data_IF_294535778532
#
_entry.id   IF_294535778532
#
_cell.length_a   1.000
_cell.length_b   1.000
_cell.length_c   1.000
_cell.angle_alpha   90.00
_cell.angle_beta   90.00
_cell.angle_gamma   90.00
#
_symmetry.space_group_name_H-M   'P 1'
#
loop_
_entity.id
_entity.type
_entity.pdbx_description
1 polymer ?
#
# COMPACT_ATOMS: atom_id res chain seq x y z
N UNK A 1 -51.36 -6.14 -1.58
CA UNK A 1 -51.28 -6.15 -3.04
C UNK A 1 -49.87 -6.80 -3.14
N UNK A 2 -49.78 -7.55 -3.95
CA UNK A 2 -48.54 -7.59 -3.88
C UNK A 2 -47.70 -7.13 -5.12
N UNK A 3 -46.46 -6.67 -4.31
CA UNK A 3 -45.48 -6.19 -5.03
C UNK A 3 -45.43 -6.36 -7.07
N UNK A 4 -45.67 -7.30 -7.05
CA UNK A 4 -45.68 -8.07 -8.15
C UNK A 4 -46.89 -7.26 -9.46
N UNK A 5 -48.50 -7.15 -9.18
CA UNK A 5 -48.93 -6.08 -9.38
C UNK A 5 -48.73 -4.60 -10.13
N UNK A 6 -47.38 -4.31 -9.41
CA UNK A 6 -47.04 -2.88 -9.57
C UNK A 6 -45.82 -3.31 -10.75
N UNK A 7 -45.15 -3.80 -10.62
CA UNK A 7 -43.92 -4.24 -12.17
C UNK A 7 -44.88 -4.41 -13.03
N UNK A 8 -46.45 -5.09 -13.07
CA UNK A 8 -46.72 -4.67 -14.63
C UNK A 8 -47.62 -3.78 -15.19
N UNK A 9 -47.33 -2.88 -14.33
CA UNK A 9 -48.33 -1.52 -14.07
C UNK A 9 -46.92 -0.04 -14.89
N UNK A 10 -45.87 -0.58 -14.03
CA UNK A 10 -44.65 0.19 -14.55
C UNK A 10 -44.12 -0.91 -16.07
N UNK A 11 -44.21 -0.72 -16.95
CA UNK A 11 -43.77 -1.05 -18.24
C UNK A 11 -42.25 -2.00 -18.34
N UNK A 12 -42.44 -3.08 -18.77
CA UNK A 12 -40.91 -3.93 -18.91
C UNK A 12 -39.74 -3.15 -18.91
N UNK A 13 -38.54 -3.72 -18.29
CA UNK A 13 -37.30 -3.24 -18.15
C UNK A 13 -36.60 -2.52 -19.54
N UNK A 14 -37.10 -1.04 -19.60
CA UNK A 14 -36.38 -0.35 -20.99
C UNK A 14 -35.32 -0.63 -21.24
N UNK A 15 -34.38 -0.07 -22.69
CA UNK A 15 -33.17 -0.14 -22.84
C UNK A 15 -32.49 0.89 -21.56
N UNK A 16 -33.12 1.70 -21.54
CA UNK A 16 -32.71 3.44 -20.24
C UNK A 16 -32.87 2.30 -19.13
N UNK A 17 -33.28 1.96 -18.51
CA UNK A 17 -33.36 1.24 -16.88
C UNK A 17 -32.29 -0.08 -17.31
N UNK A 18 -31.94 -0.82 -18.46
CA UNK A 18 -31.08 -1.80 -18.17
C UNK A 18 -29.61 -1.02 -17.89
N UNK A 19 -29.07 -0.26 -19.05
CA UNK A 19 -28.20 0.83 -18.90
C UNK A 19 -27.57 1.13 -17.80
N UNK A 20 -28.82 1.75 -17.45
CA UNK A 20 -28.67 2.88 -15.88
C UNK A 20 -28.40 1.64 -14.76
N UNK A 21 -28.76 0.78 -14.49
CA UNK A 21 -28.80 -0.49 -13.99
C UNK A 21 -27.31 -1.11 -14.06
N UNK A 22 -26.89 -0.86 -15.15
CA UNK A 22 -25.61 -1.89 -15.54
C UNK A 22 -24.34 -0.75 -15.32
N UNK A 23 -24.63 0.63 -15.31
CA UNK A 23 -23.74 1.65 -14.89
C UNK A 23 -23.79 1.79 -13.62
N UNK A 24 -24.86 1.55 -12.83
CA UNK A 24 -24.70 1.74 -11.08
C UNK A 24 -23.70 0.18 -10.79
N UNK A 25 -24.18 -0.47 -11.14
CA UNK A 25 -23.52 -2.29 -11.04
C UNK A 25 -21.85 -1.78 -11.49
N UNK A 26 -21.74 -1.02 -12.30
CA UNK A 26 -20.16 -1.17 -12.62
C UNK A 26 -19.37 0.00 -11.34
N UNK A 27 -20.50 0.80 -11.07
CA UNK A 27 -20.06 1.69 -9.95
C UNK A 27 -19.78 1.66 -8.84
N UNK A 28 -20.54 0.56 -8.37
CA UNK A 28 -20.09 -0.16 -7.36
C UNK A 28 -19.22 -1.43 -7.29
N UNK A 29 -18.53 -2.06 -8.21
CA UNK A 29 -18.02 -2.92 -8.47
C UNK A 29 -16.62 -2.39 -8.56
N UNK A 30 -16.10 -0.93 -9.19
CA UNK A 30 -14.97 -0.48 -9.12
C UNK A 30 -13.88 0.07 -7.89
N UNK A 31 -14.56 0.50 -7.00
CA UNK A 31 -14.28 0.93 -5.36
C UNK A 31 -13.50 -0.30 -5.17
N UNK A 32 -14.19 -1.57 -4.65
CA UNK A 32 -13.42 -2.83 -3.83
C UNK A 32 -11.85 -3.55 -4.72
N UNK A 33 -12.12 -3.28 -6.02
CA UNK A 33 -11.03 -3.89 -6.76
C UNK A 33 -9.64 -3.03 -6.75
N UNK A 34 -10.27 -1.02 -6.25
CA UNK A 34 -9.38 0.02 -5.38
C UNK A 34 -8.60 -0.27 -4.32
N UNK A 35 -9.25 -0.86 -3.37
CA UNK A 35 -9.16 -1.33 -1.77
C UNK A 35 -8.26 -2.21 -2.28
N UNK A 36 -8.42 -3.38 -2.49
CA UNK A 36 -8.16 -5.01 -2.43
C UNK A 36 -6.23 -4.61 -3.60
N UNK A 37 -6.56 -3.70 -4.37
CA UNK A 37 -4.88 -3.33 -4.87
C UNK A 37 -3.82 -3.16 -3.85
N UNK A 38 -3.98 -2.34 -2.60
CA UNK A 38 -3.21 -2.28 -1.64
C UNK A 38 -2.36 -3.72 -1.35
N UNK A 39 -3.15 -4.47 -1.46
CA UNK A 39 -2.58 -6.00 -0.88
C UNK A 39 -1.90 -6.54 -1.44
N UNK A 40 -1.74 -5.92 -3.10
CA UNK A 40 -0.78 -6.32 -3.65
C UNK A 40 0.72 -5.25 -4.21
N UNK A 41 -0.42 -4.00 -4.08
CA UNK A 41 1.42 -3.01 -3.90
C UNK A 41 1.80 -2.91 -2.86
N UNK A 42 1.65 -2.68 -1.52
CA UNK A 42 2.05 -2.84 -0.48
C UNK A 42 2.40 -4.10 0.05
N UNK A 43 2.56 -5.51 -1.38
CA UNK A 43 3.28 -6.77 -0.91
C UNK A 43 4.75 -6.42 -0.77
N UNK A 44 5.12 -7.21 0.29
CA UNK A 44 7.26 -7.21 0.65
C UNK A 44 7.21 -8.38 0.00
N UNK A 45 7.94 -8.34 -1.19
CA UNK A 45 8.88 -8.97 -1.69
C UNK A 45 10.36 -9.46 -0.69
N UNK A 46 10.71 -10.51 -0.96
CA UNK A 46 12.21 -11.21 -0.33
C UNK A 46 12.93 -10.41 -0.47
N UNK A 47 13.54 -9.83 0.20
CA UNK A 47 14.93 -8.59 0.39
C UNK A 47 16.07 -9.23 1.30
N UNK A 48 17.40 -8.52 0.56
CA UNK A 48 18.86 -8.92 1.25
C UNK A 48 19.17 -7.22 1.40
N UNK A 49 20.48 -7.75 2.69
CA UNK A 49 20.72 -6.54 2.11
C UNK A 49 22.16 -6.14 1.34
N UNK A 50 22.25 -4.61 0.49
CA UNK A 50 22.68 -4.39 -0.25
C UNK A 50 24.33 -4.46 0.30
N UNK A 51 25.54 -4.99 0.44
CA UNK A 51 26.75 -5.07 0.92
C UNK A 51 28.06 -3.98 0.21
N UNK A 52 28.02 -3.71 -0.89
CA UNK A 52 28.48 -3.03 -1.72
C UNK A 52 27.74 -2.47 -3.16
N UNK A 53 28.66 -1.37 -3.32
CA UNK A 53 27.60 -0.28 -4.20
C UNK A 53 28.35 -0.36 -5.86
N UNK A 54 29.33 -1.18 -6.52
CA UNK A 54 29.91 -1.87 -7.52
C UNK A 54 30.32 -3.59 -7.28
N UNK A 55 29.25 -4.33 -8.38
CA UNK A 55 29.39 -5.58 -8.62
C UNK A 55 30.86 -5.93 -9.35
N UNK A 56 31.81 -4.98 -9.99
CA UNK A 56 32.93 -5.21 -9.94
C UNK A 56 34.18 -5.21 -8.96
N UNK A 57 33.27 -4.60 -7.51
CA UNK A 57 34.64 -4.78 -6.72
C UNK A 57 34.31 -5.98 -5.75
N UNK A 58 33.48 -6.69 -6.41
CA UNK A 58 33.12 -8.40 -5.62
C UNK A 58 33.99 -9.28 -5.75
N UNK A 59 35.03 -9.05 -6.91
CA UNK A 59 35.79 -9.85 -7.11
C UNK A 59 37.53 -9.72 -6.76
N UNK A 60 37.45 -8.51 -6.83
CA UNK A 60 38.83 -7.92 -6.07
C UNK A 60 38.92 -8.25 -4.44
N UNK A 61 38.11 -7.68 -3.71
CA UNK A 61 38.00 -8.22 -2.18
C UNK A 61 38.00 -9.72 -2.19
N UNK A 62 37.33 -10.57 -2.51
CA UNK A 62 37.29 -11.97 -2.51
C UNK A 62 38.34 -12.61 -1.99
N UNK A 63 39.76 -12.30 -2.18
CA UNK A 63 41.07 -12.95 -1.00
C UNK A 63 41.42 -12.64 -0.08
N UNK A 64 40.88 -11.17 0.39
CA UNK A 64 40.93 -10.82 2.08
C UNK A 64 39.86 -10.52 2.71
N UNK A 65 38.90 -10.78 2.66
CA UNK A 65 37.63 -10.56 3.33
C UNK A 65 36.60 -11.90 3.02
N UNK A 66 36.68 -13.00 4.32
CA UNK A 66 36.15 -14.46 3.96
C UNK A 66 34.75 -14.29 3.99
N UNK A 67 34.08 -14.85 3.01
CA UNK A 67 32.81 -15.18 3.13
C UNK A 67 32.05 -15.30 4.52
N UNK A 68 31.61 -14.16 5.13
CA UNK A 68 30.93 -13.77 6.60
C UNK A 68 30.21 -12.68 6.84
N UNK A 69 29.86 -11.84 5.93
CA UNK A 69 28.56 -11.06 6.38
C UNK A 69 27.79 -11.99 7.29
N UNK A 70 28.27 -12.42 8.29
CA UNK A 70 27.33 -13.38 9.07
C UNK A 70 26.21 -12.51 9.06
N UNK A 71 24.90 -13.81 9.63
CA UNK A 71 23.71 -13.03 9.82
C UNK A 71 23.79 -12.51 11.80
N UNK A 72 23.17 -11.94 11.95
CA UNK A 72 22.71 -11.93 13.14
C UNK A 72 22.61 -13.12 14.22
N UNK A 73 23.43 -13.54 15.38
CA UNK A 73 23.15 -15.01 15.87
C UNK A 73 21.08 -15.21 16.52
N UNK A 74 20.72 -16.02 16.28
CA UNK A 74 19.02 -16.17 16.90
C UNK A 74 18.80 -15.48 18.06
N UNK A 75 20.38 -15.57 18.75
CA UNK A 75 20.04 -14.99 20.16
C UNK A 75 20.13 -13.70 20.29
N UNK A 76 20.23 -12.79 19.30
CA UNK A 76 20.48 -11.54 19.10
C UNK A 76 19.16 -10.80 18.76
N UNK A 77 18.10 -11.53 17.86
CA UNK A 77 17.38 -11.45 17.16
C UNK A 77 16.20 -11.55 18.29
N UNK A 78 15.81 -12.77 19.45
CA UNK A 78 15.16 -12.94 20.21
C UNK A 78 15.61 -12.09 21.26
N UNK A 79 16.60 -11.25 21.77
CA UNK A 79 17.28 -10.43 22.65
C UNK A 79 16.19 -9.04 22.58
N UNK A 80 16.64 -8.62 21.35
CA UNK A 80 16.74 -7.50 20.47
C UNK A 80 15.43 -6.88 19.67
N UNK A 81 14.49 -7.81 19.27
CA UNK A 81 13.02 -7.64 18.77
C UNK A 81 11.54 -8.81 19.15
N UNK A 82 10.73 -8.14 18.42
CA UNK A 82 9.61 -8.85 19.11
C UNK A 82 8.87 -9.40 17.55
N UNK A 83 9.69 -9.73 16.74
CA UNK A 83 9.97 -9.94 15.05
C UNK A 83 10.65 -11.30 15.08
N UNK A 84 10.19 -12.41 13.97
CA UNK A 84 10.64 -13.60 13.67
C UNK A 84 11.94 -13.46 13.25
N UNK A 85 12.78 -14.52 13.57
CA UNK A 85 13.98 -14.57 13.39
C UNK A 85 14.61 -14.40 12.34
N UNK A 86 14.21 -14.92 11.21
CA UNK A 86 14.08 -15.21 9.78
C UNK A 86 14.12 -13.27 9.35
N UNK A 87 13.45 -12.41 10.02
CA UNK A 87 13.03 -10.96 9.26
C UNK A 87 13.97 -10.08 9.97
N UNK A 88 14.71 -10.14 11.37
CA UNK A 88 15.58 -9.71 11.79
C UNK A 88 16.77 -10.06 11.63
N UNK A 89 17.17 -11.17 10.68
CA UNK A 89 18.53 -11.36 10.10
C UNK A 89 18.56 -10.63 8.81
N UNK A 90 17.78 -10.44 7.80
CA UNK A 90 17.50 -9.33 6.39
C UNK A 90 17.45 -8.14 6.99
N UNK A 91 17.45 -7.51 8.22
CA UNK A 91 17.61 -6.02 8.55
C UNK A 91 18.74 -5.73 9.59
N UNK A 92 19.85 -6.87 9.46
CA UNK A 92 21.05 -6.45 10.13
C UNK A 92 21.88 -7.52 9.71
N UNK A 93 23.75 -6.77 9.68
CA UNK A 93 24.48 -7.04 8.83
C UNK A 93 25.66 -7.45 10.08
N UNK A 94 26.30 -8.36 10.46
CA UNK A 94 27.38 -8.42 10.56
C UNK A 94 29.16 -7.98 10.99
N UNK A 95 29.76 -7.44 10.78
CA UNK A 95 30.95 -7.04 10.26
C UNK A 95 31.55 -7.42 11.62
N UNK A 96 32.92 -7.61 11.31
CA UNK A 96 33.91 -8.01 11.69
C UNK A 96 34.72 -6.29 11.34
N UNK A 97 35.62 -5.67 13.03
CA UNK A 97 36.16 -4.44 12.49
C UNK A 97 37.88 -5.05 12.93
N UNK A 98 38.28 -4.12 12.08
CA UNK A 98 40.19 -4.14 12.31
C UNK A 98 40.70 -4.97 13.58
N UNK A 99 39.52 -4.80 14.60
CA UNK A 99 40.04 -5.30 15.57
C UNK A 99 39.88 -6.59 16.47
N UNK A 100 38.99 -7.48 15.30
CA UNK A 100 38.64 -8.31 15.96
C UNK A 100 37.66 -8.61 16.24
N UNK A 101 36.99 -7.74 17.05
CA UNK A 101 35.52 -7.35 17.29
C UNK A 101 34.47 -7.58 16.33
N UNK A 102 33.47 -8.22 16.51
CA UNK A 102 32.29 -8.20 16.02
C UNK A 102 31.15 -6.99 16.38
N UNK A 103 30.80 -6.26 15.25
CA UNK A 103 29.74 -5.33 15.04
C UNK A 103 28.65 -5.34 14.87
N UNK A 104 27.35 -5.31 15.05
CA UNK A 104 25.97 -5.49 14.62
C UNK A 104 25.59 -4.10 14.00
N UNK A 105 25.40 -3.78 13.02
CA UNK A 105 24.99 -2.31 12.05
C UNK A 105 23.74 -3.31 11.37
N UNK A 106 23.07 -2.02 11.35
CA UNK A 106 21.46 -1.74 10.43
C UNK A 106 21.66 -1.75 9.14
N UNK A 107 21.13 -2.53 8.29
CA UNK A 107 20.99 -2.18 6.86
C UNK A 107 20.28 -1.00 6.38
N UNK A 108 20.84 -0.26 5.64
CA UNK A 108 20.43 1.28 4.80
C UNK A 108 20.14 0.61 3.59
N UNK A 109 20.56 -0.19 3.29
CA UNK A 109 20.14 -0.44 1.33
C UNK A 109 19.74 -1.90 1.42
N UNK A 110 18.56 -2.01 0.56
CA UNK A 110 18.15 -3.51 0.47
C UNK A 110 18.25 -3.64 -1.19
N UNK A 111 18.55 -4.81 -1.24
CA UNK A 111 17.96 -5.40 -2.41
C UNK A 111 16.79 -6.64 -2.20
N UNK A 112 15.81 -5.75 -3.66
CA UNK A 112 14.60 -6.99 -3.47
C UNK A 112 14.91 -7.99 -4.75
N UNK A 113 13.82 -9.37 -4.60
CA UNK A 113 14.18 -9.84 -5.53
C UNK A 113 12.47 -9.63 -6.32
N UNK A 114 13.14 -9.50 -7.67
CA UNK A 114 12.01 -9.41 -8.60
C UNK A 114 11.12 -10.91 -9.26
N UNK A 115 10.82 -11.84 -8.37
CA UNK A 115 10.77 -12.88 -9.13
C UNK A 115 9.13 -13.11 -8.85
N UNK A 116 8.13 -12.68 -7.76
CA UNK A 116 7.10 -12.76 -8.27
C UNK A 116 6.62 -11.49 -8.32
N UNK A 117 7.17 -10.13 -7.91
CA UNK A 117 6.54 -9.01 -8.07
C UNK A 117 8.12 -7.93 -8.85
N UNK A 118 7.69 -7.20 -9.79
CA UNK A 118 7.81 -6.56 -10.69
C UNK A 118 8.08 -4.92 -9.92
N UNK A 119 7.07 -4.53 -9.17
CA UNK A 119 7.35 -3.29 -8.94
C UNK A 119 6.78 -3.68 -7.81
N UNK A 120 6.70 -2.72 -6.32
CA UNK A 120 5.96 -2.65 -4.95
C UNK A 120 6.07 -1.14 -4.39
N UNK A 121 5.12 -0.99 -3.84
CA UNK A 121 5.39 -0.14 -2.94
C UNK A 121 6.86 0.09 -1.73
N UNK A 122 6.49 -0.90 -1.08
CA UNK A 122 7.65 -1.53 -0.06
C UNK A 122 9.06 -1.06 -0.57
N UNK A 123 9.49 -1.86 -1.73
CA UNK A 123 10.80 -1.54 -2.55
C UNK A 123 10.85 -0.13 -2.86
N UNK A 124 9.99 0.75 -3.64
CA UNK A 124 10.04 2.33 -4.02
C UNK A 124 10.34 2.64 -2.61
N UNK A 125 9.87 2.25 -1.20
CA UNK A 125 10.04 3.42 -0.27
C UNK A 125 11.05 2.54 0.44
N UNK A 126 11.50 1.55 0.44
CA UNK A 126 12.21 0.58 1.22
C UNK A 126 11.70 0.79 3.05
N UNK A 127 10.12 0.10 2.74
CA UNK A 127 9.41 -0.07 4.00
C UNK A 127 9.52 -1.47 4.93
N UNK A 128 10.51 -1.28 5.22
CA UNK A 128 11.16 -2.87 5.47
C UNK A 128 11.93 -2.64 6.64
N UNK A 129 12.15 -3.16 7.47
CA UNK A 129 12.54 -3.44 9.14
C UNK A 129 11.88 -2.33 9.98
N UNK A 130 12.80 -1.65 10.42
CA UNK A 130 12.36 -0.35 11.08
C UNK A 130 11.37 0.54 10.74
N UNK A 131 11.20 0.67 9.44
CA UNK A 131 10.22 1.49 8.30
C UNK A 131 9.31 0.50 8.07
N UNK A 132 8.90 -0.15 8.85
CA UNK A 132 7.57 -1.34 8.53
C UNK A 132 6.03 -0.44 9.16
N UNK A 133 6.37 0.34 9.92
CA UNK A 133 5.48 1.40 10.88
C UNK A 133 4.97 1.99 9.35
N UNK A 134 5.47 2.33 8.71
CA UNK A 134 5.04 3.60 7.50
C UNK A 134 3.88 2.86 6.76
N UNK A 135 4.31 1.52 6.31
CA UNK A 135 3.49 0.55 5.93
C UNK A 135 1.82 0.11 6.59
N UNK A 136 2.32 0.14 8.10
CA UNK A 136 1.00 -0.15 8.44
C UNK A 136 0.28 1.44 8.83
N UNK A 137 0.90 2.52 8.74
CA UNK A 137 0.45 3.60 9.16
C UNK A 137 -0.17 4.11 7.89
N UNK A 138 -0.01 3.80 6.63
CA UNK A 138 -0.76 3.71 5.43
C UNK A 138 -1.95 3.04 5.86
N UNK A 139 -2.12 1.64 5.96
CA UNK A 139 -3.19 1.30 6.23
C UNK A 139 -4.39 1.64 7.38
N UNK A 140 -3.93 2.28 8.07
CA UNK A 140 -4.59 2.42 9.54
C UNK A 140 -5.06 3.80 9.06
N UNK A 141 -4.58 4.71 8.35
CA UNK A 141 -4.98 6.36 7.78
C UNK A 141 -6.31 6.05 6.95
N UNK A 142 -5.99 4.73 5.91
CA UNK A 142 -6.84 4.27 5.06
C UNK A 142 -8.03 3.77 5.85
N UNK A 143 -7.99 3.05 6.92
CA UNK A 143 -9.47 2.85 7.50
C UNK A 143 -9.72 4.04 8.63
N UNK A 144 -9.36 4.58 9.03
CA UNK A 144 -9.62 6.21 9.48
C UNK A 144 -10.50 6.56 8.24
N UNK A 145 -9.85 6.91 7.35
CA UNK A 145 -10.61 7.75 6.19
C UNK A 145 -12.07 6.93 5.70
N UNK A 146 -12.25 5.98 5.89
CA UNK A 146 -13.37 4.97 6.18
C UNK A 146 -14.47 5.25 6.84
N UNK A 147 -13.68 5.10 8.19
CA UNK A 147 -15.05 5.76 8.81
C UNK A 147 -14.92 6.96 8.81
N UNK A 148 -14.14 7.87 9.06
CA UNK A 148 -14.94 9.67 8.67
C UNK A 148 -15.57 9.23 7.48
N UNK A 149 -15.09 8.97 6.09
CA UNK A 149 -16.50 9.00 4.94
C UNK A 149 -17.50 8.54 5.13
N UNK A 150 -18.07 7.68 5.49
CA UNK A 150 -19.43 7.42 5.93
C UNK A 150 -20.27 7.60 6.97
N UNK A 151 -19.36 8.40 7.94
CA UNK A 151 -20.67 9.92 8.44
C UNK A 151 -20.69 10.85 7.76
N UNK A 152 -19.26 11.19 7.25
CA UNK A 152 -19.38 12.81 6.44
C UNK A 152 -20.32 13.00 5.76
N UNK A 153 -20.23 11.77 4.17
CA UNK A 153 -21.08 11.35 3.35
C UNK A 153 -22.48 10.83 3.84
N UNK A 154 -22.32 10.10 4.57
CA UNK A 154 -23.98 9.96 4.95
C UNK A 154 -24.75 11.05 5.28
N UNK A 155 -24.02 11.45 6.24
CA UNK A 155 -25.23 13.04 6.85
C UNK A 155 -25.31 13.75 5.30
N UNK A 156 -24.41 13.87 4.67
CA UNK A 156 -24.18 14.79 3.30
C UNK A 156 -25.37 14.26 2.47
N UNK A 157 -25.47 13.05 2.13
CA UNK A 157 -26.26 12.51 1.36
C UNK A 157 -28.00 12.32 1.48
N UNK A 158 -27.93 12.48 3.21
CA UNK A 158 -29.55 13.07 3.35
C UNK A 158 -29.83 14.06 3.33
N UNK A 159 -29.20 14.89 3.50
CA UNK A 159 -29.64 16.68 3.59
C UNK A 159 -28.88 17.65 2.03
N UNK A 160 -28.38 16.83 1.30
CA UNK A 160 -28.74 17.26 -0.41
C UNK A 160 -28.67 16.32 -1.39
N UNK A 161 -29.52 15.74 -0.79
CA UNK A 161 -29.71 13.98 -1.69
C UNK A 161 -28.46 13.28 -2.58
N UNK A 162 -29.03 11.86 -2.22
CA UNK A 162 -28.03 10.81 -2.87
C UNK A 162 -27.67 10.83 -4.32
N UNK A 163 -28.07 11.35 -5.23
CA UNK A 163 -27.09 11.57 -6.50
C UNK A 163 -26.24 12.11 -6.98
N UNK A 164 -26.51 13.75 -6.29
CA UNK A 164 -25.40 14.39 -5.94
C UNK A 164 -24.65 14.05 -5.83
N UNK A 165 -24.15 13.42 -4.64
CA UNK A 165 -23.32 13.18 -3.43
C UNK A 165 -22.59 12.18 -4.18
N UNK A 166 -22.99 11.05 -4.80
CA UNK A 166 -22.59 9.72 -5.57
C UNK A 166 -21.66 10.52 -6.37
N UNK A 167 -22.54 10.91 -7.29
CA UNK A 167 -21.20 11.84 -8.46
C UNK A 167 -19.97 12.69 -7.65
N UNK A 168 -20.05 13.02 -6.78
CA UNK A 168 -18.95 13.92 -6.35
C UNK A 168 -18.14 12.99 -5.70
N UNK A 169 -18.61 11.93 -4.98
CA UNK A 169 -17.64 11.04 -4.56
C UNK A 169 -16.66 10.20 -5.65
N UNK A 170 -17.73 10.15 -6.85
CA UNK A 170 -16.61 9.08 -8.22
C UNK A 170 -15.67 10.42 -8.64
N UNK A 171 -15.77 11.51 -8.85
CA UNK A 171 -15.31 12.49 -9.51
C UNK A 171 -13.62 12.45 -8.12
N UNK A 172 -13.77 12.41 -6.97
CA UNK A 172 -13.14 12.43 -6.09
C UNK A 172 -12.28 11.28 -6.47
N UNK A 173 -13.29 10.04 -6.08
CA UNK A 173 -12.60 8.47 -6.12
C UNK A 173 -11.41 8.22 -7.52
N UNK A 174 -11.95 8.86 -8.83
CA UNK A 174 -11.18 8.93 -9.45
C UNK A 174 -9.90 9.79 -10.19
N UNK A 175 -9.62 11.53 -9.35
CA UNK A 175 -8.92 11.97 -9.03
C UNK A 175 -7.92 11.70 -8.29
N UNK A 176 -8.17 11.17 -7.28
CA UNK A 176 -7.61 10.45 -6.15
C UNK A 176 -6.52 8.85 -5.94
N UNK A 177 -7.11 8.29 -7.39
CA UNK A 177 -6.70 7.07 -7.77
C UNK A 177 -5.23 7.40 -8.51
N UNK A 178 -6.02 8.32 -9.61
CA UNK A 178 -4.95 8.86 -10.56
C UNK A 178 -3.42 9.59 -9.55
N UNK A 179 -3.65 10.27 -8.61
CA UNK A 179 -2.96 10.68 -8.15
C UNK A 179 -1.51 9.75 -7.04
N UNK A 180 -2.39 8.60 -6.49
CA UNK A 180 -1.75 7.32 -6.15
C UNK A 180 -1.25 6.44 -7.20
N UNK A 181 -1.45 6.73 -8.20
CA UNK A 181 -0.61 5.91 -9.48
C UNK A 181 0.29 6.60 -10.16
N UNK A 182 0.57 7.89 -9.52
CA UNK A 182 1.33 8.95 -10.12
C UNK A 182 2.84 9.21 -9.24
N UNK A 183 2.35 9.62 -7.88
CA UNK A 183 3.12 10.25 -7.04
C UNK A 183 4.28 9.42 -6.36
N UNK A 184 4.06 7.79 -6.39
CA UNK A 184 4.86 7.05 -5.88
C UNK A 184 6.62 6.76 -5.87
N UNK A 185 6.94 7.47 -7.16
CA UNK A 185 8.20 7.97 -7.63
C UNK A 185 9.09 8.70 -6.68
N UNK A 186 10.17 8.07 -5.72
CA UNK A 186 10.85 8.06 -4.68
C UNK A 186 12.18 9.26 -5.41
N UNK A 187 12.37 8.68 -6.80
CA UNK A 187 13.14 9.37 -6.92
C UNK A 187 13.75 10.62 -7.65
N UNK A 188 11.85 11.11 -8.52
CA UNK A 188 11.50 12.59 -8.79
C UNK A 188 11.74 13.24 -7.51
N UNK A 189 10.81 12.72 -6.74
CA UNK A 189 10.37 13.71 -5.89
C UNK A 189 10.99 14.15 -4.45
N UNK A 190 11.31 12.73 -4.51
CA UNK A 190 12.01 12.60 -2.39
C UNK A 190 11.01 11.31 -1.90
N UNK A 191 11.36 10.65 -0.98
CA UNK A 191 10.64 10.15 -0.22
C UNK A 191 9.41 10.85 0.50
N UNK A 192 9.70 11.53 1.44
CA UNK A 192 8.78 12.50 2.45
C UNK A 192 7.68 13.20 1.86
N UNK A 193 7.40 13.87 0.34
CA UNK A 193 6.63 14.67 0.22
C UNK A 193 5.84 13.46 -1.45
N UNK A 194 6.55 12.60 -1.44
CA UNK A 194 5.47 11.50 -2.28
C UNK A 194 4.94 10.78 -0.81
N UNK A 195 5.49 10.07 -0.21
CA UNK A 195 4.00 9.21 0.90
C UNK A 195 3.54 10.14 1.61
N UNK A 196 3.72 11.35 2.11
CA UNK A 196 2.74 12.23 2.52
C UNK A 196 1.14 12.67 0.95
N UNK A 197 1.71 13.14 0.32
CA UNK A 197 0.84 12.88 -0.75
C UNK A 197 0.22 11.71 -1.40
N UNK A 198 0.91 10.69 -0.81
CA UNK A 198 0.14 9.27 -1.51
C UNK A 198 -0.23 9.25 -0.73
N UNK A 199 -0.22 9.08 0.78
CA UNK A 199 -1.24 8.86 2.26
C UNK A 199 -2.51 9.74 2.26
N UNK A 200 -2.58 11.08 1.71
CA UNK A 200 -3.25 11.63 1.86
C UNK A 200 -4.47 11.41 0.67
N UNK A 201 -3.63 11.40 0.02
CA UNK A 201 -4.67 10.50 -1.61
C UNK A 201 -5.48 9.25 -1.20
N UNK A 202 -5.00 8.72 -0.93
CA UNK A 202 -5.23 7.57 0.18
C UNK A 202 -6.28 7.80 1.25
N UNK A 203 -6.10 8.39 2.41
CA UNK A 203 -6.96 9.25 3.31
C UNK A 203 -8.35 9.01 2.32
N UNK A 204 -8.76 10.46 1.02
CA UNK A 204 -9.55 11.16 0.35
C UNK A 204 -10.26 9.39 -0.38
N UNK A 205 -9.58 8.79 -1.38
CA UNK A 205 -9.99 7.46 -1.93
C UNK A 205 -10.86 6.47 -0.95
N UNK A 206 -10.62 6.50 0.34
CA UNK A 206 -11.16 5.60 1.09
C UNK A 206 -12.02 6.83 1.51
N UNK A 207 -12.15 8.12 1.44
CA UNK A 207 -13.29 8.56 2.37
C UNK A 207 -14.45 8.88 1.14
N UNK A 208 -14.17 8.58 -0.11
CA UNK A 208 -15.12 9.12 -1.18
C UNK A 208 -15.45 7.33 -1.39
N UNK A 209 -14.82 6.23 -1.57
CA UNK A 209 -15.14 5.05 -1.45
C UNK A 209 -16.14 4.64 -0.46
N UNK A 210 -16.23 4.74 0.72
CA UNK A 210 -16.85 4.46 1.61
C UNK A 210 -18.28 5.06 1.22
N UNK A 211 -17.77 6.77 1.41
CA UNK A 211 -19.22 7.38 0.63
C UNK A 211 -20.26 6.96 -0.16
N UNK A 212 -19.28 6.70 -1.65
CA UNK A 212 -20.43 5.62 -2.67
C UNK A 212 -21.29 4.47 -2.01
N UNK A 213 -20.54 4.13 -1.43
CA UNK A 213 -21.85 2.77 -0.71
C UNK A 213 -22.73 2.84 0.52
N UNK A 214 -22.81 4.11 0.86
CA UNK A 214 -23.41 4.70 1.79
C UNK A 214 -24.41 5.67 1.48
N UNK A 215 -24.17 6.27 0.03
CA UNK A 215 -25.17 7.08 -0.89
C UNK A 215 -26.07 5.90 -1.65
#
# INVERSE_FOLDING_TARGET
>A
MKFDDFLHTVNDFGRYQKLRYFCICLTYMLPPIMVYTWSFAAATPSFRCKLYDNDADFNIRQSSLSYNQSQPDEAYCKANMKISVKECQRCYMKTISNTGKEKIQTCNNYVFDQKYYDYTLVEEWSMVCDRTVFRSAVQNIFFFGYMVGSIFFGIMADKYGRRPIMSICIILMAFTGFICAFFPQKDKFGFWPSYLVYTISRFILACSTRGIAVT
#
